data_IF_669915393428
#
_entry.id   IF_669915393428
#
_cell.length_a   1.000
_cell.length_b   1.000
_cell.length_c   1.000
_cell.angle_alpha   90.00
_cell.angle_beta   90.00
_cell.angle_gamma   90.00
#
_symmetry.space_group_name_H-M   'P 1'
#
loop_
_entity.id
_entity.type
_entity.pdbx_description
1 polymer ?
#
# COMPACT_ATOMS: atom_id res chain seq x y z
N UNK A 1 -4.33 -10.38 -10.30
CA UNK A 1 -4.38 -9.57 -10.35
C UNK A 1 -3.39 -8.38 -10.50
N UNK A 2 -2.96 -7.11 -11.22
CA UNK A 2 -1.69 -6.87 -11.39
C UNK A 2 -2.08 -5.49 -9.76
N UNK A 3 -1.13 -4.80 -9.75
CA UNK A 3 -0.67 -3.81 -8.59
C UNK A 3 -2.32 -2.50 -9.25
N UNK A 4 -1.41 -2.29 -10.79
CA UNK A 4 -2.33 -1.31 -11.55
C UNK A 4 -3.88 -1.19 -11.33
N UNK A 5 -4.36 -2.96 -11.81
CA UNK A 5 -5.68 -3.25 -11.40
C UNK A 5 -5.89 -3.00 -9.89
N UNK A 6 -5.51 -2.87 -8.94
CA UNK A 6 -5.74 -2.75 -7.28
C UNK A 6 -6.18 -0.96 -8.03
N UNK A 7 -5.27 -0.49 -7.98
CA UNK A 7 -4.73 0.71 -7.84
C UNK A 7 -6.22 1.71 -8.52
N UNK A 8 -6.68 1.12 -9.74
CA UNK A 8 -7.45 1.85 -10.64
C UNK A 8 -8.62 1.13 -9.70
N UNK A 9 -9.41 0.55 -9.10
CA UNK A 9 -10.15 0.13 -8.47
C UNK A 9 -10.21 1.18 -7.02
N UNK A 10 -9.15 1.22 -6.23
CA UNK A 10 -8.90 2.22 -5.41
C UNK A 10 -9.25 3.56 -5.91
N UNK A 11 -8.72 3.96 -6.74
CA UNK A 11 -9.23 5.24 -7.52
C UNK A 11 -10.91 5.35 -7.76
N UNK A 12 -11.43 4.23 -7.90
CA UNK A 12 -13.07 4.32 -8.44
C UNK A 12 -13.73 5.07 -7.29
N UNK A 13 -14.14 6.49 -7.39
CA UNK A 13 -14.79 7.10 -6.79
C UNK A 13 -16.14 6.40 -6.30
N UNK A 14 -17.05 6.06 -7.80
CA UNK A 14 -18.41 4.91 -7.16
C UNK A 14 -18.46 4.42 -6.55
N UNK A 15 -17.17 3.30 -6.01
CA UNK A 15 -17.17 2.60 -5.34
C UNK A 15 -16.86 2.78 -3.70
N UNK A 16 -17.68 2.35 -3.05
CA UNK A 16 -17.61 2.54 -1.35
C UNK A 16 -16.73 2.26 -1.01
N UNK A 17 -16.17 3.60 0.23
CA UNK A 17 -14.54 3.27 1.08
C UNK A 17 -14.19 2.10 1.36
N UNK A 18 -15.02 1.09 2.06
CA UNK A 18 -14.94 -0.42 1.98
C UNK A 18 -14.02 -1.20 1.12
N UNK A 19 -14.73 -1.07 -0.10
CA UNK A 19 -14.43 -1.36 -1.57
C UNK A 19 -12.98 -1.29 -1.74
N UNK A 20 -12.85 0.42 -1.74
CA UNK A 20 -11.56 0.52 -2.11
C UNK A 20 -10.55 0.29 -1.12
N UNK A 21 -10.74 0.78 -0.03
CA UNK A 21 -9.83 -0.15 0.87
C UNK A 21 -9.41 -1.49 1.02
N UNK A 22 -10.35 -2.38 0.23
CA UNK A 22 -9.84 -3.77 0.10
C UNK A 22 -8.93 -3.89 -0.82
N UNK A 23 -8.90 -2.94 -1.74
CA UNK A 23 -7.86 -2.32 -3.09
C UNK A 23 -7.44 -1.74 -2.59
N UNK A 24 -6.88 -1.07 -1.56
CA UNK A 24 -5.23 -0.94 -1.21
C UNK A 24 -4.87 -1.57 -0.22
N UNK A 25 -5.47 -2.54 0.41
CA UNK A 25 -4.80 -4.02 0.92
C UNK A 25 -4.36 -4.90 0.01
N UNK A 26 -5.02 -4.97 -0.93
CA UNK A 26 -4.31 -5.57 -2.18
C UNK A 26 -3.19 -4.98 -2.53
N UNK A 27 -3.18 -3.70 -2.97
CA UNK A 27 -1.74 -2.88 -3.44
C UNK A 27 -0.76 -3.44 -2.41
N UNK A 28 -1.02 -3.25 -1.01
CA UNK A 28 -0.19 -3.42 0.01
C UNK A 28 0.90 -4.84 0.06
N UNK A 29 -0.38 -5.67 -0.32
CA UNK A 29 0.50 -7.04 -0.82
C UNK A 29 1.59 -7.37 -1.88
N UNK A 30 1.10 -6.37 -3.27
CA UNK A 30 1.76 -6.66 -3.97
C UNK A 30 3.23 -5.75 -4.36
N UNK A 31 3.05 -4.66 -3.11
CA UNK A 31 4.35 -4.23 -2.92
C UNK A 31 5.14 -5.15 -1.84
N UNK A 32 4.64 -5.92 -0.71
CA UNK A 32 5.11 -6.86 0.23
C UNK A 32 5.96 -7.46 -0.43
N UNK A 33 5.51 -8.47 -1.70
CA UNK A 33 5.63 -9.61 -2.47
C UNK A 33 7.03 -8.74 -3.26
N UNK A 34 6.86 -7.78 -4.06
CA UNK A 34 7.94 -7.49 -4.29
C UNK A 34 9.40 -7.36 -3.94
N UNK A 35 9.20 -6.75 -2.27
CA UNK A 35 10.01 -6.65 -1.71
C UNK A 35 9.83 -7.49 -0.93
N UNK A 36 9.84 -8.60 -0.78
CA UNK A 36 10.20 -9.70 0.14
C UNK A 36 9.55 -9.93 1.58
N UNK A 37 8.52 -8.84 1.92
CA UNK A 37 8.41 -8.24 3.12
C UNK A 37 6.96 -8.87 3.63
N UNK A 38 6.34 -8.98 4.84
CA UNK A 38 4.91 -9.43 5.16
C UNK A 38 4.23 -8.57 4.54
N UNK A 39 2.97 -8.56 4.31
CA UNK A 39 1.72 -7.45 3.94
C UNK A 39 1.70 -6.46 5.25
N UNK A 40 1.36 -7.38 6.27
CA UNK A 40 1.19 -6.66 7.81
C UNK A 40 2.06 -5.65 7.65
N UNK A 41 3.63 -5.67 7.57
CA UNK A 41 4.87 -5.02 7.81
C UNK A 41 4.63 -3.86 6.86
N UNK A 42 3.76 -3.95 5.49
CA UNK A 42 4.03 -2.84 4.74
C UNK A 42 2.52 -2.15 4.89
N UNK A 43 1.52 -2.59 5.68
CA UNK A 43 0.69 -1.92 6.40
C UNK A 43 1.00 -0.90 7.40
N UNK A 44 1.48 -1.64 8.36
CA UNK A 44 2.43 -0.62 9.78
C UNK A 44 3.59 0.18 8.52
N UNK A 45 4.22 0.08 8.08
CA UNK A 45 5.11 1.19 7.54
C UNK A 45 4.41 1.88 6.88
N UNK A 46 3.47 1.93 5.94
CA UNK A 46 2.45 2.93 5.49
C UNK A 46 1.91 3.62 6.89
N UNK A 47 1.19 3.04 7.82
CA UNK A 47 0.78 4.11 9.19
C UNK A 47 1.98 4.96 9.66
N UNK A 48 3.07 4.66 9.66
CA UNK A 48 3.85 4.86 10.54
C UNK A 48 4.46 5.88 9.74
N UNK A 49 4.56 5.88 8.32
CA UNK A 49 5.19 7.61 7.66
C UNK A 49 4.31 8.37 7.83
N UNK A 50 3.26 7.68 7.31
CA UNK A 50 1.48 8.89 6.82
C UNK A 50 0.38 8.91 7.71
N UNK A 51 0.60 8.14 8.39
CA UNK A 51 -0.48 8.21 9.67
C UNK A 51 -1.83 7.54 9.70
N UNK A 52 -1.68 6.78 7.86
CA UNK A 52 -3.06 6.44 7.62
C UNK A 52 -2.72 4.66 7.91
N UNK A 53 -4.06 4.20 8.65
CA UNK A 53 -4.17 3.00 8.91
C UNK A 53 -4.98 2.37 7.75
N UNK A 54 -4.56 1.07 6.82
CA UNK A 54 -5.30 0.20 5.65
C UNK A 54 -6.11 -0.41 6.23
N UNK A 55 -5.99 -0.95 7.19
CA UNK A 55 -6.96 -1.87 8.13
C UNK A 55 -8.76 -1.08 8.13
N UNK A 56 -8.19 0.01 9.05
CA UNK A 56 -9.68 0.95 9.22
C UNK A 56 -9.34 2.51 8.33
N UNK A 57 -9.41 2.85 7.43
CA UNK A 57 -9.50 4.02 6.95
C UNK A 57 -10.49 4.86 7.35
N UNK A 58 -10.68 5.96 7.42
CA UNK A 58 -11.31 7.20 7.98
C UNK A 58 -11.99 8.06 6.77
N UNK A 59 -11.18 8.37 5.70
CA UNK A 59 -11.66 8.78 4.38
C UNK A 59 -11.24 8.40 3.32
N UNK A 60 -11.68 8.97 1.69
CA UNK A 60 -11.15 8.95 0.52
C UNK A 60 -9.36 9.31 0.58
N UNK A 61 -9.12 10.69 1.44
CA UNK A 61 -8.22 11.08 1.19
C UNK A 61 -6.60 10.54 1.91
N UNK A 62 -7.25 9.67 2.82
CA UNK A 62 -6.40 8.92 3.27
C UNK A 62 -5.92 7.74 2.94
N UNK A 63 -6.92 7.03 1.63
CA UNK A 63 -6.73 6.20 1.01
C UNK A 63 -5.15 6.50 -0.14
N UNK A 64 -5.74 8.22 -0.27
CA UNK A 64 -4.79 8.69 -1.32
C UNK A 64 -3.49 8.63 -1.03
N UNK A 65 -3.73 9.06 0.39
CA UNK A 65 -1.86 9.30 1.09
C UNK A 65 -1.72 7.85 1.13
N UNK A 66 -2.14 6.83 1.51
CA UNK A 66 -1.64 5.63 1.78
C UNK A 66 -1.52 4.85 0.10
N UNK A 67 -2.10 5.49 -0.37
CA UNK A 67 -1.74 4.80 -2.23
C UNK A 67 -0.24 4.92 -2.84
N UNK A 68 -0.20 6.79 -2.32
CA UNK A 68 1.29 8.06 -2.75
C UNK A 68 2.31 6.75 -2.38
N UNK A 69 2.50 6.75 -0.86
CA UNK A 69 3.18 6.02 -0.19
C UNK A 69 3.32 4.69 -0.76
N UNK A 70 2.01 3.57 -1.28
CA UNK A 70 2.65 2.53 -1.81
C UNK A 70 3.30 2.62 -2.54
N UNK A 71 3.22 3.21 -3.59
CA UNK A 71 3.97 3.88 -5.08
C UNK A 71 5.07 4.28 -4.52
N UNK A 72 5.51 4.83 -3.88
CA UNK A 72 6.81 5.43 -3.93
C UNK A 72 7.40 3.97 -2.96
N UNK A 73 7.02 3.06 -2.03
CA UNK A 73 8.03 1.99 -1.78
C UNK A 73 8.36 1.16 -2.76
N UNK A 74 7.01 1.32 -3.56
CA UNK A 74 7.17 -0.46 -5.05
C UNK A 74 8.10 0.42 -5.96
N UNK A 75 8.71 1.70 -6.10
CA UNK A 75 9.90 2.53 -6.79
C UNK A 75 11.04 2.31 -6.19
N UNK A 76 11.31 2.32 -5.04
CA UNK A 76 12.20 2.01 -4.50
C UNK A 76 13.08 0.71 -5.00
N UNK A 77 14.13 1.42 -5.33
CA UNK A 77 15.38 0.15 -5.61
C UNK A 77 15.75 -0.58 -4.33
N UNK A 78 15.60 -2.03 -4.08
CA UNK A 78 16.21 -3.02 -3.29
C UNK A 78 17.49 -2.66 -3.35
N UNK A 79 18.28 -0.95 -2.69
CA UNK A 79 19.86 -1.31 -2.54
C UNK A 79 19.66 -2.50 -1.41
N UNK A 80 20.36 -4.22 -2.19
CA UNK A 80 20.51 -4.61 -0.75
C UNK A 80 21.99 -4.07 0.09
N UNK A 81 21.59 -3.49 1.13
CA UNK A 81 22.91 -3.19 2.07
C UNK A 81 22.51 -5.44 2.43
N UNK A 82 23.19 -6.09 2.14
CA UNK A 82 23.85 -7.31 2.74
C UNK A 82 24.92 -6.85 3.52
N UNK A 83 24.89 -6.80 5.04
CA UNK A 83 25.69 -6.37 5.80
C UNK A 83 25.92 -7.95 6.39
N UNK A 84 27.36 -8.63 6.12
CA UNK A 84 27.37 -10.04 6.48
C UNK A 84 28.32 -8.97 7.70
N UNK A 85 28.01 -9.41 8.74
CA UNK A 85 28.86 -9.61 9.80
C UNK A 85 28.83 -10.87 10.82
#
# INVERSE_FOLDING_TARGET
MSFNSHRRKLLDERSPLSHRASHARSCALLVAQKLGLQRDDVIEQVARKTGVDLDEPRSPAELLIALVELESMRLVPFSTHYDPQ
#
